data_IF_648314550981
#
_entry.id   IF_648314550981
#
_cell.length_a   1.000
_cell.length_b   1.000
_cell.length_c   1.000
_cell.angle_alpha   90.00
_cell.angle_beta   90.00
_cell.angle_gamma   90.00
#
_symmetry.space_group_name_H-M   'P 1'
#
loop_
_entity.id
_entity.type
_entity.pdbx_description
1 polymer ?
#
# COMPACT_ATOMS: atom_id res chain seq x y z
N UNK A 1 -27.38 -3.28 -8.78
CA UNK A 1 -25.82 -3.55 -9.32
C UNK A 1 -25.07 -3.00 -9.09
N UNK A 2 -23.99 -3.12 -8.78
CA UNK A 2 -23.02 -2.38 -8.48
C UNK A 2 -21.80 -1.77 -9.63
N UNK A 3 -21.48 -0.58 -9.47
CA UNK A 3 -20.49 -0.54 -10.66
C UNK A 3 -19.83 -1.27 -10.90
N UNK A 4 -19.47 -1.81 -12.61
CA UNK A 4 -18.70 -2.83 -13.18
C UNK A 4 -17.07 -2.60 -12.52
N UNK A 5 -16.98 -1.09 -12.50
CA UNK A 5 -15.48 -0.63 -12.68
C UNK A 5 -14.93 -1.15 -11.42
N UNK A 6 -15.53 -0.90 -10.46
CA UNK A 6 -15.99 -1.13 -8.83
C UNK A 6 -15.62 -2.51 -8.60
N UNK A 7 -16.51 -3.22 -9.23
CA UNK A 7 -16.52 -4.71 -9.31
C UNK A 7 -14.98 -5.31 -9.53
N UNK A 8 -14.59 -4.75 -10.76
CA UNK A 8 -13.45 -5.08 -10.89
C UNK A 8 -12.16 -5.13 -10.42
N UNK A 9 -12.01 -4.17 -9.54
CA UNK A 9 -11.28 -3.22 -8.59
C UNK A 9 -11.25 -4.10 -7.24
N UNK A 10 -12.52 -4.67 -6.66
CA UNK A 10 -12.97 -5.45 -5.50
C UNK A 10 -11.94 -7.12 -5.85
N UNK A 11 -12.89 -7.01 -7.14
CA UNK A 11 -12.32 -8.57 -7.80
C UNK A 11 -11.05 -8.72 -7.76
N UNK A 12 -10.36 -7.64 -7.96
CA UNK A 12 -8.43 -8.03 -8.36
C UNK A 12 -7.92 -7.69 -6.76
N UNK A 13 -8.44 -7.06 -6.08
CA UNK A 13 -7.85 -7.36 -4.62
C UNK A 13 -8.07 -8.92 -3.87
N UNK A 14 -9.78 -9.59 -3.94
CA UNK A 14 -9.74 -10.45 -4.03
C UNK A 14 -8.74 -11.21 -4.25
N UNK A 15 -8.60 -11.68 -6.28
CA UNK A 15 -7.49 -12.07 -6.51
C UNK A 15 -6.14 -12.30 -6.24
N UNK A 16 -5.83 -10.95 -5.69
CA UNK A 16 -4.34 -10.85 -5.44
C UNK A 16 -4.47 -11.51 -4.09
N UNK A 17 -5.49 -11.10 -2.78
CA UNK A 17 -5.38 -11.89 -1.75
C UNK A 17 -5.01 -13.22 -1.48
N UNK A 18 -5.82 -14.38 -2.49
CA UNK A 18 -6.28 -15.22 -2.68
C UNK A 18 -4.84 -15.88 -3.20
N UNK A 19 -4.20 -15.30 -4.29
CA UNK A 19 -3.22 -15.68 -5.15
C UNK A 19 -2.00 -15.63 -4.10
N UNK A 20 -1.61 -14.55 -3.00
CA UNK A 20 -0.76 -15.10 -2.36
C UNK A 20 -0.86 -15.53 -1.03
N UNK A 21 -1.88 -15.74 -0.76
CA UNK A 21 -1.73 -16.60 0.64
C UNK A 21 -1.92 -17.74 -0.16
N UNK A 22 -2.00 -18.94 -1.11
CA UNK A 22 -1.99 -19.68 -2.10
C UNK A 22 -0.23 -19.70 -2.45
N UNK A 23 0.46 -18.93 -3.32
CA UNK A 23 1.76 -18.51 -3.30
C UNK A 23 2.63 -19.07 -1.99
N UNK A 24 1.74 -18.67 -0.75
CA UNK A 24 2.49 -18.78 0.97
C UNK A 24 2.64 -20.00 1.36
N UNK A 25 1.94 -20.81 1.07
CA UNK A 25 1.21 -22.22 1.43
C UNK A 25 1.86 -23.05 0.78
N UNK A 26 2.30 -23.29 -1.05
CA UNK A 26 3.21 -23.94 -1.20
C UNK A 26 4.64 -23.98 -1.32
N UNK A 27 5.46 -24.21 -0.41
CA UNK A 27 6.97 -24.00 -0.63
C UNK A 27 7.49 -23.50 -1.74
N UNK A 28 7.35 -24.32 -2.96
CA UNK A 28 8.02 -24.28 -4.43
C UNK A 28 8.10 -22.85 -5.13
N UNK A 29 6.32 -22.28 -4.70
CA UNK A 29 6.07 -20.80 -5.52
C UNK A 29 6.69 -20.10 -4.12
N UNK A 30 6.55 -20.29 -2.83
CA UNK A 30 7.00 -19.26 -2.06
C UNK A 30 8.47 -19.08 -2.19
N UNK A 31 9.47 -20.13 -2.32
CA UNK A 31 10.79 -19.82 -2.92
C UNK A 31 11.07 -18.98 -4.36
N UNK A 32 10.22 -19.48 -5.12
CA UNK A 32 10.29 -18.97 -6.48
C UNK A 32 9.80 -17.91 -6.76
N UNK A 33 8.89 -16.68 -5.78
CA UNK A 33 8.43 -15.85 -6.14
C UNK A 33 8.67 -15.09 -4.94
N UNK A 34 8.39 -15.82 -3.53
CA UNK A 34 8.73 -14.41 -2.67
C UNK A 34 10.48 -14.50 -2.12
N UNK A 35 11.43 -15.12 -2.50
CA UNK A 35 12.59 -15.34 -1.85
C UNK A 35 13.65 -14.28 -2.96
N UNK A 36 13.55 -12.91 -2.15
CA UNK A 36 13.92 -11.78 -2.86
C UNK A 36 14.53 -11.23 -1.83
N UNK A 37 15.85 -10.54 -2.71
CA UNK A 37 16.77 -9.72 -1.34
C UNK A 37 17.76 -10.31 -0.91
N UNK A 38 17.65 -10.34 0.32
CA UNK A 38 18.26 -11.17 1.66
C UNK A 38 17.74 -12.67 1.49
N UNK A 39 16.65 -13.12 1.48
CA UNK A 39 16.11 -14.17 1.27
C UNK A 39 16.04 -14.98 0.27
N UNK A 40 16.76 -14.38 -0.73
CA UNK A 40 16.70 -15.50 -1.92
C UNK A 40 18.61 -15.80 -2.33
N UNK A 41 19.40 -15.52 -1.18
CA UNK A 41 20.99 -16.28 -1.09
C UNK A 41 20.89 -17.85 -0.65
N UNK A 42 19.59 -18.31 0.01
CA UNK A 42 19.60 -19.19 0.33
C UNK A 42 18.67 -19.81 -0.89
N UNK A 43 17.84 -19.72 -1.48
CA UNK A 43 16.67 -19.84 -1.91
C UNK A 43 17.07 -20.27 -3.43
N UNK A 44 18.47 -19.96 -3.83
CA UNK A 44 19.06 -20.07 -5.45
C UNK A 44 19.68 -21.61 -5.19
N UNK A 45 19.84 -22.01 -4.42
CA UNK A 45 20.86 -23.62 -4.07
C UNK A 45 19.90 -24.48 -4.17
N UNK A 46 18.48 -24.44 -3.91
CA UNK A 46 16.74 -25.09 -4.47
C UNK A 46 16.32 -25.56 -5.72
N UNK A 47 16.45 -24.48 -6.84
CA UNK A 47 15.78 -24.69 -7.80
C UNK A 47 15.90 -26.12 -8.11
N UNK A 48 15.21 -27.13 -8.48
CA UNK A 48 14.60 -28.33 -8.98
C UNK A 48 14.66 -29.04 -10.04
N UNK A 49 14.09 -27.80 -11.06
CA UNK A 49 14.32 -27.94 -12.79
C UNK A 49 14.38 -26.73 -12.96
N UNK A 50 14.86 -26.50 -14.42
CA UNK A 50 15.18 -25.78 -15.47
C UNK A 50 14.19 -24.40 -15.26
N UNK A 51 12.84 -25.06 -15.22
CA UNK A 51 11.09 -23.96 -15.12
C UNK A 51 11.95 -23.29 -13.73
N UNK A 52 11.98 -23.74 -12.75
CA UNK A 52 11.94 -22.99 -11.14
C UNK A 52 13.07 -21.94 -11.59
N UNK A 53 14.16 -22.52 -12.17
CA UNK A 53 15.74 -21.67 -11.96
C UNK A 53 14.79 -20.57 -13.22
N UNK A 54 14.64 -20.75 -14.10
CA UNK A 54 13.89 -19.56 -15.08
C UNK A 54 13.02 -18.56 -14.30
N UNK A 55 12.51 -18.47 -13.80
CA UNK A 55 11.22 -18.09 -12.98
C UNK A 55 11.69 -17.21 -11.65
N UNK A 56 12.74 -18.20 -11.29
CA UNK A 56 13.31 -17.40 -10.12
C UNK A 56 14.48 -16.22 -10.95
N UNK A 57 15.22 -16.63 -12.18
CA UNK A 57 16.04 -15.07 -12.45
C UNK A 57 15.22 -14.29 -12.84
N UNK A 58 13.93 -14.02 -13.26
CA UNK A 58 12.78 -13.02 -13.61
C UNK A 58 13.05 -12.35 -12.45
N UNK A 59 13.79 -11.11 -12.47
CA UNK A 59 14.20 -10.15 -11.48
C UNK A 59 14.56 -9.00 -11.70
N UNK A 60 14.37 -7.82 -11.08
CA UNK A 60 14.17 -6.33 -11.05
C UNK A 60 14.99 -5.87 -9.90
N UNK A 61 16.07 -4.47 -10.37
CA UNK A 61 16.48 -3.86 -9.44
C UNK A 61 15.67 -3.57 -8.12
N UNK A 62 15.86 -4.14 -6.18
CA UNK A 62 14.92 -3.83 -5.73
C UNK A 62 15.32 -2.16 -5.62
N UNK A 63 15.84 -1.20 -5.81
CA UNK A 63 15.89 -0.14 -6.40
C UNK A 63 14.46 0.39 -6.92
N UNK A 64 14.33 -0.33 -7.96
CA UNK A 64 13.22 0.13 -8.43
C UNK A 64 11.42 0.19 -7.42
N UNK A 65 11.57 -0.19 -6.27
CA UNK A 65 10.67 0.26 -5.00
C UNK A 65 10.20 1.87 -5.46
N UNK A 66 11.07 2.40 -5.79
CA UNK A 66 10.91 4.24 -5.70
C UNK A 66 10.14 4.36 -6.96
N UNK A 67 9.98 3.44 -7.83
CA UNK A 67 8.64 4.03 -8.99
C UNK A 67 7.26 3.48 -8.87
N UNK A 68 6.94 2.74 -7.57
CA UNK A 68 5.84 2.71 -7.04
C UNK A 68 5.17 3.81 -6.91
N UNK A 69 6.26 4.74 -5.92
CA UNK A 69 5.74 5.84 -5.29
C UNK A 69 5.64 6.79 -6.49
N UNK A 70 7.12 7.09 -7.56
CA UNK A 70 6.55 7.90 -8.52
C UNK A 70 5.24 7.83 -8.95
N UNK A 71 4.96 6.61 -9.72
CA UNK A 71 3.75 6.41 -9.85
C UNK A 71 2.78 7.03 -9.53
N UNK A 72 2.50 6.30 -7.67
CA UNK A 72 1.56 6.46 -7.28
C UNK A 72 1.63 8.17 -6.90
N UNK A 73 2.61 8.71 -6.78
CA UNK A 73 2.37 10.14 -6.77
C UNK A 73 1.84 10.73 -7.57
N UNK A 74 1.98 10.53 -8.88
CA UNK A 74 1.51 11.34 -10.47
C UNK A 74 0.56 11.31 -10.05
N UNK A 75 -0.22 9.70 -10.32
CA UNK A 75 -1.50 9.43 -10.15
C UNK A 75 -2.59 9.82 -9.43
N UNK A 76 -1.95 9.97 -7.75
CA UNK A 76 -2.72 10.45 -6.64
C UNK A 76 -2.97 11.76 -7.57
N UNK A 77 -1.79 12.63 -8.02
CA UNK A 77 -1.89 14.25 -8.00
C UNK A 77 -3.18 14.26 -9.10
N UNK A 78 -3.14 13.34 -10.30
CA UNK A 78 -4.01 13.61 -11.42
C UNK A 78 -5.39 13.10 -11.44
N UNK A 79 -5.18 12.16 -9.74
CA UNK A 79 -6.92 12.20 -9.55
C UNK A 79 -7.34 13.72 -9.05
N UNK A 80 -6.57 13.91 -8.10
CA UNK A 80 -6.91 15.15 -6.97
C UNK A 80 -7.27 16.39 -8.46
N UNK A 81 -6.80 16.74 -9.17
CA UNK A 81 -6.56 17.36 -10.42
C UNK A 81 -8.23 16.97 -10.76
N UNK A 82 -8.87 15.38 -11.31
CA UNK A 82 -9.77 15.80 -11.87
C UNK A 82 -10.89 15.66 -10.71
N UNK A 83 -10.94 15.71 -9.41
CA UNK A 83 -11.39 16.53 -8.57
C UNK A 83 -11.39 17.57 -8.50
N UNK A 84 -10.88 18.28 -8.65
CA UNK A 84 -10.23 19.44 -8.81
C UNK A 84 -11.86 20.13 -9.74
N UNK A 85 -11.42 19.64 -10.92
CA UNK A 85 -11.98 20.06 -12.22
C UNK A 85 -13.58 19.67 -12.21
N UNK A 86 -14.10 18.33 -11.86
CA UNK A 86 -15.18 18.02 -11.60
C UNK A 86 -15.84 19.38 -10.27
N UNK A 87 -15.50 19.58 -9.40
CA UNK A 87 -16.24 20.31 -8.71
C UNK A 87 -16.12 22.13 -9.42
N UNK A 88 -15.33 22.11 -10.27
CA UNK A 88 -15.67 23.61 -11.01
C UNK A 88 -16.66 23.21 -11.98
N UNK A 89 -17.28 22.54 -11.95
CA UNK A 89 -18.67 21.72 -13.08
C UNK A 89 -18.30 21.34 -14.31
N UNK A 90 -17.07 21.08 -14.46
CA UNK A 90 -16.25 20.46 -15.79
C UNK A 90 -16.30 18.96 -15.74
N UNK A 91 -16.22 18.31 -16.78
CA UNK A 91 -15.70 16.86 -16.81
C UNK A 91 -14.82 16.28 -16.82
N UNK A 92 -13.99 15.84 -15.39
CA UNK A 92 -13.03 15.19 -15.14
C UNK A 92 -12.57 14.03 -16.26
N UNK A 93 -11.34 13.91 -16.74
CA UNK A 93 -11.17 13.07 -17.61
C UNK A 93 -11.22 11.27 -17.19
N UNK A 94 -10.82 11.25 -15.93
CA UNK A 94 -11.05 9.77 -14.76
C UNK A 94 -12.19 9.86 -15.12
N UNK A 95 -12.94 10.60 -14.11
CA UNK A 95 -14.67 10.58 -14.23
C UNK A 95 -15.41 10.44 -15.49
N UNK A 96 -14.86 10.71 -16.65
CA UNK A 96 -15.56 10.20 -17.96
C UNK A 96 -15.19 9.25 -18.35
N UNK A 97 -14.38 8.63 -18.02
CA UNK A 97 -13.86 7.46 -18.45
C UNK A 97 -14.11 5.80 -17.31
N UNK A 98 -14.75 6.47 -15.99
CA UNK A 98 -15.43 5.28 -15.31
C UNK A 98 -17.01 5.35 -15.90
N UNK A 99 -17.72 6.78 -16.42
CA UNK A 99 -18.90 6.66 -16.61
C UNK A 99 -18.99 6.36 -18.03
N UNK A 100 -18.13 5.91 -18.74
CA UNK A 100 -18.43 5.14 -20.24
C UNK A 100 -18.23 4.10 -19.93
N UNK A 101 -17.03 3.60 -19.09
CA UNK A 101 -16.83 1.88 -18.71
C UNK A 101 -18.36 1.46 -17.86
N UNK A 102 -18.77 2.71 -16.41
CA UNK A 102 -19.68 1.82 -15.67
C UNK A 102 -21.59 2.01 -16.21
N UNK A 103 -21.61 1.96 -17.75
CA UNK A 103 -22.55 2.32 -18.56
C UNK A 103 -23.73 2.47 -18.14
N UNK A 104 -24.54 3.87 -18.36
CA UNK A 104 -25.86 4.09 -17.29
C UNK A 104 -27.06 3.21 -17.14
N UNK A 105 -26.42 1.96 -16.93
CA UNK A 105 -27.62 1.49 -16.05
C UNK A 105 -27.94 1.78 -14.22
N UNK A 106 -29.41 2.47 -14.06
CA UNK A 106 -29.32 3.30 -13.06
C UNK A 106 -28.74 2.19 -11.90
N UNK A 107 -28.04 3.10 -11.06
CA UNK A 107 -27.72 2.51 -9.99
C UNK A 107 -28.70 2.37 -8.53
N UNK A 108 -29.14 0.46 -8.26
CA UNK A 108 -29.50 0.76 -7.33
C UNK A 108 -29.24 1.47 -5.97
N UNK A 109 -30.91 2.29 -5.30
CA UNK A 109 -30.50 3.34 -4.30
C UNK A 109 -29.53 2.61 -3.20
N UNK A 110 -28.79 1.54 -3.04
CA UNK A 110 -28.34 0.73 -1.99
C UNK A 110 -26.71 0.52 -1.81
N UNK A 111 -26.25 1.12 -3.04
CA UNK A 111 -24.57 1.32 -2.68
C UNK A 111 -24.49 2.34 -1.88
N UNK A 112 -23.91 2.21 -0.54
CA UNK A 112 -23.07 3.74 0.16
C UNK A 112 -21.95 4.05 -0.66
N UNK A 113 -22.34 5.68 -1.25
CA UNK A 113 -21.47 6.21 -1.65
C UNK A 113 -20.71 7.21 -1.02
N UNK A 114 -19.14 7.06 -0.90
CA UNK A 114 -18.59 8.11 0.33
C UNK A 114 -18.49 9.40 -0.07
N UNK A 115 -18.53 10.30 1.35
CA UNK A 115 -18.94 11.82 1.04
C UNK A 115 -17.63 12.54 0.19
N UNK A 116 -18.10 13.62 -0.21
CA UNK A 116 -16.80 14.33 -0.93
C UNK A 116 -15.88 14.52 -0.39
N UNK A 117 -15.92 14.83 1.04
CA UNK A 117 -14.82 15.23 1.99
C UNK A 117 -14.13 14.10 2.14
N UNK A 118 -14.58 13.01 2.67
CA UNK A 118 -14.15 11.99 2.63
C UNK A 118 -12.74 11.64 1.84
N UNK A 119 -13.89 11.53 0.00
CA UNK A 119 -12.74 11.36 -0.78
C UNK A 119 -11.69 11.96 -1.21
N UNK A 120 -12.09 13.40 -0.77
CA UNK A 120 -10.71 14.83 -0.93
C UNK A 120 -9.97 14.37 0.05
N UNK A 121 -9.95 14.00 1.05
CA UNK A 121 -9.40 13.92 2.58
C UNK A 121 -8.52 12.81 2.18
N UNK A 122 -9.09 11.61 1.60
CA UNK A 122 -8.56 10.05 1.45
C UNK A 122 -6.93 10.09 0.33
N UNK A 123 -7.74 11.27 -0.75
CA UNK A 123 -6.70 11.16 -1.67
C UNK A 123 -5.57 12.30 -1.28
N UNK A 124 -5.50 13.24 -0.39
CA UNK A 124 -4.53 13.84 0.09
C UNK A 124 -3.81 13.29 0.99
N UNK A 125 -4.24 12.01 1.83
CA UNK A 125 -4.04 11.69 2.81
C UNK A 125 -2.89 10.08 1.67
N UNK A 126 -3.11 9.83 0.11
CA UNK A 126 -2.83 9.13 0.09
C UNK A 126 -1.59 9.49 -1.27
N UNK A 127 -1.81 11.08 -1.68
CA UNK A 127 -0.51 12.10 -2.35
C UNK A 127 -0.06 12.14 -1.04
N UNK A 128 -0.30 12.39 0.12
CA UNK A 128 0.80 12.47 1.43
C UNK A 128 2.03 11.50 1.32
N UNK A 129 1.24 10.26 1.35
CA UNK A 129 1.75 8.97 1.94
C UNK A 129 2.80 8.51 0.89
N UNK A 130 2.11 8.98 -0.33
CA UNK A 130 3.42 8.45 -1.69
C UNK A 130 4.26 9.46 -1.72
N UNK A 131 4.21 10.33 -1.56
CA UNK A 131 5.45 11.89 -1.86
C UNK A 131 6.18 11.53 -0.80
N UNK A 132 5.97 11.09 0.55
CA UNK A 132 6.24 10.69 1.84
C UNK A 132 7.39 9.48 1.74
N UNK A 133 6.84 8.65 0.79
CA UNK A 133 8.17 7.62 0.92
C UNK A 133 8.92 7.29 -0.42
N UNK A 134 8.02 7.99 -1.49
CA UNK A 134 8.97 8.71 -2.38
C UNK A 134 10.23 9.63 -1.63
N UNK A 135 9.94 10.21 -1.22
CA UNK A 135 11.04 10.95 -0.47
C UNK A 135 12.12 10.23 0.52
N UNK A 136 11.52 9.26 1.07
CA UNK A 136 12.48 8.26 1.55
C UNK A 136 13.10 7.00 0.76
N UNK A 137 12.27 6.92 -0.03
CA UNK A 137 13.32 5.80 -1.42
C UNK A 137 14.05 6.73 -1.64
N UNK A 138 14.22 7.87 -2.29
CA UNK A 138 15.17 8.40 -3.11
C UNK A 138 16.02 9.09 -1.80
N UNK A 139 16.13 9.40 -0.79
CA UNK A 139 16.94 10.43 0.54
C UNK A 139 17.11 9.53 1.42
N UNK A 140 16.70 9.01 2.04
CA UNK A 140 17.05 7.84 3.62
C UNK A 140 17.41 6.54 2.91
N UNK A 141 16.46 5.56 2.44
CA UNK A 141 16.68 4.26 2.36
C UNK A 141 17.81 3.83 1.90
N UNK A 142 18.43 2.58 2.46
CA UNK A 142 20.16 2.23 1.87
C UNK A 142 19.58 1.09 1.50
N UNK A 143 19.04 0.84 0.10
CA UNK A 143 18.93 -0.93 -0.48
C UNK A 143 20.31 -1.57 -0.59
N UNK A 144 20.53 -2.60 -0.19
CA UNK A 144 22.01 -3.20 -0.50
C UNK A 144 22.31 -3.33 -1.88
N UNK A 145 23.65 -2.66 -2.57
CA UNK A 145 23.61 -2.90 -3.46
C UNK A 145 23.51 -4.54 -3.77
N UNK A 146 22.94 -5.04 -5.28
CA UNK A 146 22.97 -6.20 -5.90
C UNK A 146 21.62 -6.65 -5.15
N UNK A 147 20.95 -6.00 -4.54
CA UNK A 147 19.69 -6.55 -4.11
C UNK A 147 18.23 -6.65 -5.23
N UNK A 148 17.82 -7.72 -4.95
CA UNK A 148 16.91 -7.48 -6.05
C UNK A 148 15.55 -8.42 -5.84
N UNK A 149 14.51 -7.87 -6.37
CA UNK A 149 13.06 -8.36 -6.36
C UNK A 149 12.49 -9.23 -7.71
N UNK A 150 11.19 -9.96 -7.32
CA UNK A 150 10.65 -10.71 -8.37
C UNK A 150 10.12 -9.68 -9.29
N UNK A 151 9.93 -9.99 -10.80
CA UNK A 151 9.29 -9.22 -11.35
C UNK A 151 7.72 -8.99 -11.60
N UNK A 152 7.19 -9.74 -11.25
CA UNK A 152 5.70 -10.28 -11.10
C UNK A 152 5.24 -9.41 -9.93
N UNK A 153 6.07 -9.62 -8.84
CA UNK A 153 5.74 -8.86 -7.54
C UNK A 153 6.49 -7.32 -7.39
N UNK A 154 6.94 -6.87 -8.78
CA UNK A 154 6.95 -5.53 -8.97
C UNK A 154 5.93 -4.95 -10.06
N UNK A 155 5.68 -5.93 -10.67
CA UNK A 155 4.02 -5.47 -11.20
C UNK A 155 2.89 -4.97 -10.61
N UNK A 156 2.96 -6.45 -9.39
CA UNK A 156 1.75 -6.28 -8.64
C UNK A 156 1.77 -5.02 -7.41
N UNK A 157 2.98 -4.51 -7.18
CA UNK A 157 3.33 -2.88 -6.51
C UNK A 157 3.03 -2.19 -7.27
N UNK A 158 3.08 -1.87 -8.44
CA UNK A 158 2.73 -1.06 -9.26
C UNK A 158 0.81 -0.86 -9.69
N UNK A 159 0.47 -2.23 -9.63
CA UNK A 159 -0.88 -2.28 -10.22
C UNK A 159 -1.70 -2.06 -8.98
N UNK A 160 -1.03 -2.16 -7.75
CA UNK A 160 -1.62 -1.83 -6.14
C UNK A 160 -1.82 -0.51 -5.71
N UNK A 161 -0.55 0.34 -6.24
CA UNK A 161 -1.25 1.82 -6.21
C UNK A 161 -1.49 2.66 -7.13
N UNK A 162 -2.21 2.32 -8.12
CA UNK A 162 -2.87 2.76 -9.25
C UNK A 162 -3.82 2.35 -9.02
N UNK A 163 -4.59 0.78 -8.32
CA UNK A 163 -5.88 0.39 -8.12
C UNK A 163 -6.12 1.32 -6.38
N UNK A 164 -5.16 1.49 -5.77
CA UNK A 164 -5.43 2.18 -4.69
C UNK A 164 -6.36 3.59 -5.25
N UNK A 165 -5.40 4.23 -5.51
CA UNK A 165 -5.45 5.81 -5.76
C UNK A 165 -6.94 5.51 -6.44
N UNK A 166 -7.37 4.73 -7.61
CA UNK A 166 -9.00 4.68 -8.13
C UNK A 166 -9.59 4.37 -7.75
N UNK A 167 -9.67 3.39 -6.42
CA UNK A 167 -10.66 3.09 -4.82
C UNK A 167 -11.10 3.71 -4.20
N UNK A 168 -10.37 4.92 -3.90
CA UNK A 168 -10.25 6.06 -3.37
C UNK A 168 -11.09 7.06 -3.94
N UNK A 169 -11.22 7.20 -5.11
CA UNK A 169 -11.60 8.25 -6.25
C UNK A 169 -13.23 7.77 -6.62
N UNK A 170 -13.18 6.44 -7.23
CA UNK A 170 -14.62 6.03 -7.74
C UNK A 170 -15.59 6.13 -6.44
N UNK A 171 -14.82 5.76 -5.06
CA UNK A 171 -16.10 5.19 -3.70
C UNK A 171 -16.54 6.59 -3.58
N UNK A 172 -15.90 8.14 -3.67
CA UNK A 172 -16.82 9.30 -3.63
C UNK A 172 -16.98 9.66 -5.02
N UNK A 173 -16.69 9.52 -6.09
CA UNK A 173 -17.20 10.18 -7.45
C UNK A 173 -18.54 10.46 -8.00
N UNK A 174 -19.48 9.32 -7.38
CA UNK A 174 -20.88 9.11 -7.62
C UNK A 174 -21.37 10.80 -7.08
N UNK A 175 -20.49 11.03 -5.83
CA UNK A 175 -21.25 12.40 -5.33
C UNK A 175 -20.81 13.23 -5.87
N UNK A 176 -20.07 13.59 -6.77
CA UNK A 176 -19.87 14.49 -7.99
C UNK A 176 -20.63 15.23 -8.36
N UNK A 177 -22.19 14.54 -8.71
CA UNK A 177 -22.81 15.04 -9.80
C UNK A 177 -22.88 14.52 -11.10
N UNK A 178 -21.55 13.60 -11.35
CA UNK A 178 -21.68 13.07 -12.74
C UNK A 178 -22.54 12.07 -13.62
N UNK A 179 -23.47 10.71 -12.41
CA UNK A 179 -24.30 10.48 -13.33
C UNK A 179 -25.98 10.93 -13.22
N UNK A 180 -25.93 12.13 -12.41
CA UNK A 180 -27.01 12.78 -12.53
C UNK A 180 -27.43 13.98 -13.77
N UNK A 181 -27.24 13.28 -14.97
CA UNK A 181 -27.23 14.69 -16.17
C UNK A 181 -28.34 15.26 -16.01
N UNK A 182 -29.21 15.32 -15.44
CA UNK A 182 -30.76 15.62 -15.13
C UNK A 182 -31.27 16.34 -14.16
N UNK A 183 -31.62 17.62 -14.08
CA UNK A 183 -31.97 18.60 -12.57
C UNK A 183 -30.74 19.04 -11.46
N UNK A 184 -30.50 20.16 -11.30
CA UNK A 184 -30.15 21.29 -10.32
C UNK A 184 -28.94 21.30 -9.63
N UNK A 185 -28.81 22.95 -10.10
CA UNK A 185 -27.68 23.47 -9.27
C UNK A 185 -27.58 23.53 -7.92
N UNK A 186 -27.80 22.40 -7.28
CA UNK A 186 -28.00 22.64 -5.93
C UNK A 186 -26.97 21.81 -5.32
N UNK A 187 -25.98 22.52 -4.39
CA UNK A 187 -25.27 22.11 -3.67
C UNK A 187 -23.97 21.36 -4.02
N UNK A 188 -23.33 21.03 -5.27
CA UNK A 188 -22.15 20.49 -5.90
C UNK A 188 -21.13 21.23 -4.66
N UNK A 189 -20.79 22.43 -4.87
CA UNK A 189 -20.05 23.36 -4.63
C UNK A 189 -19.58 23.43 -3.17
N UNK A 190 -20.78 23.23 -2.09
CA UNK A 190 -21.05 23.45 -0.85
C UNK A 190 -20.22 22.43 0.30
N UNK A 191 -19.19 22.29 0.43
CA UNK A 191 -18.49 21.76 1.41
C UNK A 191 -18.69 22.73 2.93
N UNK A 192 -19.61 22.06 3.17
CA UNK A 192 -18.87 23.23 4.38
C UNK A 192 -17.41 23.06 5.08
N UNK A 193 -17.25 23.70 5.81
CA UNK A 193 -16.01 23.89 6.54
C UNK A 193 -16.09 22.74 7.93
N UNK A 194 -17.52 22.55 8.10
CA UNK A 194 -17.73 21.76 9.60
C UNK A 194 -17.65 20.28 9.19
N UNK A 195 -18.00 20.10 8.10
CA UNK A 195 -17.55 18.66 7.33
C UNK A 195 -16.05 17.99 7.47
N UNK A 196 -15.30 18.90 7.59
CA UNK A 196 -13.96 18.79 8.06
C UNK A 196 -13.56 18.06 9.45
N UNK A 197 -14.52 18.93 10.15
CA UNK A 197 -14.51 18.59 11.72
C UNK A 197 -15.14 17.28 12.26
N UNK A 198 -15.92 16.72 10.69
CA UNK A 198 -16.30 15.12 11.49
C UNK A 198 -15.54 14.17 12.69
N UNK A 199 -15.81 13.59 13.24
CA UNK A 199 -15.08 12.57 14.24
C UNK A 199 -13.81 11.62 13.49
N UNK A 200 -14.58 10.70 12.51
CA UNK A 200 -13.97 10.28 11.46
C UNK A 200 -12.87 10.65 10.83
N UNK A 201 -12.48 11.73 9.65
CA UNK A 201 -11.98 12.51 9.56
C UNK A 201 -10.67 13.40 10.66
N UNK A 202 -10.75 13.75 11.51
CA UNK A 202 -10.11 14.20 12.45
C UNK A 202 -9.59 12.89 13.42
N UNK A 203 -10.00 11.43 13.15
CA UNK A 203 -9.21 10.44 13.47
C UNK A 203 -8.05 9.94 13.11
N UNK A 204 -9.06 9.59 11.54
CA UNK A 204 -8.30 9.43 10.38
C UNK A 204 -7.08 10.28 10.15
N UNK A 205 -6.92 11.45 10.17
CA UNK A 205 -5.87 12.11 10.09
C UNK A 205 -4.60 11.77 11.41
N UNK A 206 -5.50 12.07 12.26
CA UNK A 206 -4.39 12.24 13.33
C UNK A 206 -3.67 10.44 13.84
N UNK A 207 -4.95 9.62 13.11
CA UNK A 207 -3.69 8.12 13.18
C UNK A 207 -3.37 7.82 11.98
N UNK A 208 -3.46 8.52 10.79
CA UNK A 208 -2.57 8.60 9.90
C UNK A 208 -0.94 9.82 9.89
N UNK A 209 -1.02 10.66 10.72
CA UNK A 209 -0.31 11.05 10.81
C UNK A 209 0.91 10.80 11.78
N UNK A 210 0.31 10.00 12.72
CA UNK A 210 1.20 9.42 14.25
C UNK A 210 1.57 8.04 13.57
N UNK A 211 0.98 7.56 12.76
CA UNK A 211 1.60 6.00 11.97
C UNK A 211 2.64 6.62 10.82
N UNK A 212 2.39 7.29 9.95
CA UNK A 212 3.25 8.34 9.20
C UNK A 212 4.82 8.58 10.10
N UNK A 213 4.20 9.19 10.69
CA UNK A 213 5.46 9.51 11.50
C UNK A 213 6.46 8.34 12.43
N UNK A 214 5.96 7.56 12.66
CA UNK A 214 6.60 6.20 13.37
C UNK A 214 6.96 5.73 11.89
N UNK A 215 6.80 5.06 10.90
CA UNK A 215 6.76 4.70 9.98
C UNK A 215 7.95 5.61 9.02
N UNK A 216 8.22 6.95 9.46
CA UNK A 216 9.16 7.40 8.50
C UNK A 216 10.64 7.45 9.89
N UNK A 217 10.14 7.46 10.80
CA UNK A 217 11.54 7.23 11.92
C UNK A 217 12.26 5.34 12.27
N UNK A 218 11.53 4.56 11.83
CA UNK A 218 11.53 3.54 11.61
C UNK A 218 12.36 2.88 10.02
N UNK A 219 11.72 3.66 9.06
CA UNK A 219 12.80 3.70 7.72
C UNK A 219 14.07 4.46 8.07
N UNK A 220 14.23 5.59 8.69
CA UNK A 220 15.33 6.23 8.96
C UNK A 220 16.58 5.01 10.30
N UNK A 221 15.84 4.51 10.92
CA UNK A 221 16.74 3.44 11.27
C UNK A 221 17.14 2.33 10.87
N UNK A 222 16.46 1.78 9.55
CA UNK A 222 16.91 0.95 9.15
C UNK A 222 17.70 1.60 8.33
N UNK A 223 17.39 2.50 7.82
CA UNK A 223 18.86 3.23 6.67
C UNK A 223 20.37 3.27 7.80
N UNK A 224 20.00 3.55 8.78
CA UNK A 224 21.58 4.06 9.74
C UNK A 224 21.99 2.63 10.16
N UNK A 225 21.71 1.58 9.82
CA UNK A 225 22.47 -0.02 10.17
C UNK A 225 23.17 0.01 9.54
N UNK A 226 22.95 0.68 7.99
CA UNK A 226 23.38 0.53 6.94
C UNK A 226 25.00 1.19 6.85
N UNK A 227 24.73 2.54 6.85
CA UNK A 227 25.82 3.28 7.52
C UNK A 227 26.94 2.85 8.41
N UNK A 228 26.57 2.11 9.60
CA UNK A 228 27.33 1.60 10.63
C UNK A 228 27.96 0.46 9.99
N UNK A 229 27.68 -0.36 8.93
CA UNK A 229 27.83 -1.55 8.71
C UNK A 229 29.41 -0.99 7.64
N UNK A 230 29.38 -0.02 7.05
CA UNK A 230 29.81 0.05 5.47
C UNK A 230 31.42 0.82 6.33
N UNK A 231 31.44 1.04 7.46
CA UNK A 231 32.61 1.27 7.83
C UNK A 231 33.20 0.40 8.39
N UNK A 232 33.07 -0.85 8.75
CA UNK A 232 33.51 -1.80 9.66
C UNK A 232 34.20 -2.96 8.52
N UNK A 233 33.10 -3.07 7.38
CA UNK A 233 33.64 -4.39 6.46
C UNK A 233 33.91 -4.38 5.50
N UNK A 234 34.14 -5.20 4.52
CA UNK A 234 33.74 -5.50 3.21
C UNK A 234 32.76 -6.24 2.28
N UNK A 235 32.27 -6.51 3.91
CA UNK A 235 30.97 -7.41 3.17
C UNK A 235 29.92 -7.07 4.07
N UNK A 236 28.29 -7.07 2.92
CA UNK A 236 27.17 -6.44 3.64
C UNK A 236 26.83 -6.80 5.40
N UNK A 237 27.66 -6.65 6.57
CA UNK A 237 27.09 -6.68 7.77
C UNK A 237 25.60 -6.26 8.06
N UNK A 238 24.97 -7.63 8.45
CA UNK A 238 23.35 -7.30 8.80
C UNK A 238 23.38 -7.09 10.41
N UNK A 239 22.34 -6.15 10.76
CA UNK A 239 22.53 -5.84 12.05
C UNK A 239 21.26 -5.86 12.76
N UNK A 240 20.80 -6.25 13.95
CA UNK A 240 19.25 -5.94 14.63
C UNK A 240 18.80 -5.01 14.30
N UNK A 241 17.54 -4.72 14.33
CA UNK A 241 17.09 -3.01 14.31
C UNK A 241 16.67 -3.22 16.01
N UNK A 242 16.83 -1.57 16.15
CA UNK A 242 16.17 -1.28 17.58
C UNK A 242 15.78 0.26 17.80
N UNK A 243 15.22 0.66 18.90
CA UNK A 243 14.58 1.78 18.23
C UNK A 243 13.33 2.40 18.12
N UNK A 244 12.39 2.97 18.83
CA UNK A 244 10.86 3.15 18.36
C UNK A 244 10.25 1.99 18.72
N UNK A 245 9.28 1.53 17.64
CA UNK A 245 8.27 0.36 17.97
C UNK A 245 9.45 -0.68 17.67
N UNK A 246 10.63 -0.68 17.01
CA UNK A 246 11.74 -2.06 16.72
C UNK A 246 12.13 -2.51 18.23
N UNK A 247 11.76 -2.10 19.54
CA UNK A 247 12.02 -2.64 20.37
C UNK A 247 10.54 -3.84 20.62
N UNK A 248 9.92 -3.59 20.37
CA UNK A 248 8.64 -4.53 20.65
C UNK A 248 8.14 -4.90 19.33
N UNK A 249 8.37 -4.83 18.31
CA UNK A 249 8.04 -5.44 17.06
C UNK A 249 9.02 -5.84 15.79
N UNK A 250 9.23 -6.77 15.17
CA UNK A 250 10.34 -7.01 14.55
C UNK A 250 10.47 -6.44 12.82
N UNK A 251 8.92 -6.78 12.42
CA UNK A 251 8.60 -5.93 11.32
C UNK A 251 8.14 -4.63 11.41
N UNK A 252 7.92 -3.42 12.52
CA UNK A 252 7.61 -2.43 12.99
C UNK A 252 7.06 -1.27 11.65
N UNK A 253 7.92 -1.43 10.95
CA UNK A 253 7.75 -0.35 9.59
C UNK A 253 6.56 -0.97 9.09
N UNK A 254 6.21 -2.18 9.06
CA UNK A 254 4.89 -3.06 8.25
C UNK A 254 3.50 -2.60 9.17
N UNK A 255 3.90 -2.70 10.36
CA UNK A 255 2.60 -2.50 11.17
C UNK A 255 2.02 -0.94 11.23
N UNK A 256 3.61 -0.28 10.93
CA UNK A 256 3.21 1.34 10.86
C UNK A 256 2.41 1.62 9.57
N UNK A 257 2.46 1.03 8.62
CA UNK A 257 2.31 1.12 6.65
C UNK A 257 0.98 0.06 6.75
N UNK A 258 0.33 -0.83 7.64
CA UNK A 258 -1.11 -1.18 8.22
C UNK A 258 -1.86 -0.17 8.89
N UNK A 259 -1.22 0.49 9.60
CA UNK A 259 -2.32 1.34 10.53
C UNK A 259 -2.35 2.61 9.33
N UNK A 260 -1.52 3.10 8.60
CA UNK A 260 -1.78 4.06 7.83
C UNK A 260 -3.09 3.73 6.53
N UNK A 261 -3.24 2.81 6.11
CA UNK A 261 -4.12 2.43 5.30
C UNK A 261 -5.45 2.05 6.42
N UNK A 262 -5.58 1.35 7.48
CA UNK A 262 -6.28 1.24 8.58
C UNK A 262 -6.92 3.00 8.96
N UNK A 263 -6.57 3.97 8.79
CA UNK A 263 -7.08 5.10 9.22
C UNK A 263 -8.16 5.39 7.36
N UNK A 264 -7.88 5.01 6.73
CA UNK A 264 -9.31 5.06 5.83
C UNK A 264 -9.97 4.43 5.46
N UNK A 265 -10.07 3.18 6.51
CA UNK A 265 -11.12 2.81 7.21
C UNK A 265 -12.13 3.20 8.20
N UNK A 266 -11.12 3.66 9.25
CA UNK A 266 -11.80 4.66 10.13
C UNK A 266 -12.23 6.31 9.17
N UNK A 267 -11.91 7.21 8.01
CA UNK A 267 -11.97 8.04 7.19
C UNK A 267 -13.48 7.58 6.91
N UNK A 268 -13.72 6.51 6.26
CA UNK A 268 -14.84 5.97 5.74
C UNK A 268 -15.79 5.43 6.82
N UNK A 269 -15.76 5.37 8.07
CA UNK A 269 -16.52 4.80 9.04
C UNK A 269 -16.66 3.90 9.18
N UNK A 270 -15.83 2.97 8.70
CA UNK A 270 -15.90 0.74 8.35
C UNK A 270 -17.06 1.10 7.46
N UNK A 271 -17.58 1.45 6.66
CA UNK A 271 -18.76 0.88 5.71
C UNK A 271 -18.17 0.62 4.63
N UNK A 272 -16.56 1.20 4.19
CA UNK A 272 -15.90 0.79 2.66
C UNK A 272 -15.78 -0.33 2.45
N UNK A 273 -16.24 -1.69 1.88
CA UNK A 273 -15.93 -2.80 1.78
C UNK A 273 -14.30 -2.53 0.61
N UNK A 274 -14.67 -1.81 -0.31
CA UNK A 274 -13.10 -1.39 -0.69
C UNK A 274 -11.86 -1.55 0.06
N UNK A 275 -11.67 -0.16 0.75
CA UNK A 275 -10.89 -0.08 1.71
C UNK A 275 -10.86 -1.28 3.10
N UNK A 276 -11.42 -1.92 3.18
CA UNK A 276 -11.43 -3.01 3.64
C UNK A 276 -10.47 -3.90 2.97
N UNK A 277 -11.21 -4.21 1.65
CA UNK A 277 -10.04 -5.02 0.90
C UNK A 277 -8.62 -4.71 0.97
N UNK A 278 -8.37 -3.08 0.41
CA UNK A 278 -6.89 -2.77 0.45
C UNK A 278 -6.38 -2.85 1.86
N UNK A 279 -6.53 -2.76 3.31
CA UNK A 279 -6.15 -3.31 4.64
C UNK A 279 -5.87 -4.86 4.57
N UNK A 280 -6.75 -5.40 4.66
CA UNK A 280 -6.47 -7.16 4.52
C UNK A 280 -5.36 -7.40 3.31
N UNK A 281 -5.70 -6.67 2.14
CA UNK A 281 -4.01 -7.27 1.28
C UNK A 281 -3.08 -7.00 1.48
N UNK A 282 -2.66 -5.25 2.24
CA UNK A 282 -1.60 -4.87 3.01
C UNK A 282 -1.13 -5.95 4.11
N UNK A 283 -2.30 -6.22 4.74
CA UNK A 283 -2.06 -7.06 5.75
C UNK A 283 -1.42 -8.57 5.49
N UNK A 284 -1.88 -9.07 4.78
CA UNK A 284 -2.05 -10.47 4.07
C UNK A 284 -0.31 -10.16 3.77
N UNK A 285 0.04 -9.56 2.79
CA UNK A 285 1.14 -9.03 1.95
C UNK A 285 2.27 -8.92 2.28
N UNK A 286 2.06 -8.04 3.41
CA UNK A 286 3.45 -7.71 4.56
C UNK A 286 3.55 -8.74 5.67
N UNK A 287 2.11 -9.16 6.28
CA UNK A 287 2.10 -10.31 7.58
C UNK A 287 3.20 -11.67 6.57
N UNK A 288 2.97 -11.95 5.60
CA UNK A 288 3.57 -13.04 5.03
C UNK A 288 5.15 -12.74 4.61
N UNK A 289 5.28 -11.77 4.02
CA UNK A 289 6.81 -10.95 3.96
C UNK A 289 7.41 -11.14 5.79
N UNK A 290 6.52 -10.32 6.68
CA UNK A 290 7.08 -10.34 7.86
C UNK A 290 7.45 -11.43 8.60
N UNK A 291 6.49 -12.48 8.35
CA UNK A 291 7.07 -14.47 9.07
C UNK A 291 8.57 -14.38 8.22
N UNK A 292 8.56 -14.10 6.59
CA UNK A 292 10.02 -14.82 6.12
C UNK A 292 11.05 -13.89 6.38
N UNK A 293 11.06 -12.59 7.12
CA UNK A 293 12.22 -12.00 7.44
C UNK A 293 12.53 -12.37 9.15
N UNK A 294 11.01 -12.36 9.56
CA UNK A 294 11.37 -13.10 11.20
C UNK A 294 12.36 -14.33 11.21
N UNK A 295 11.83 -15.21 10.12
CA UNK A 295 12.30 -16.97 10.18
C UNK A 295 14.05 -16.88 9.72
N UNK A 296 14.25 -15.54 8.72
CA UNK A 296 15.68 -15.31 8.65
C UNK A 296 16.45 -14.59 9.59
N UNK A 297 16.04 -13.62 10.32
CA UNK A 297 16.53 -12.93 11.53
C UNK A 297 17.09 -13.96 12.48
N UNK A 298 16.34 -15.16 12.90
CA UNK A 298 16.61 -16.26 13.79
C UNK A 298 17.69 -17.27 13.34
N UNK A 299 17.89 -17.46 11.97
CA UNK A 299 18.74 -18.26 11.40
C UNK A 299 20.06 -17.90 11.10
N UNK A 300 19.64 -15.88 11.43
CA UNK A 300 21.18 -15.27 11.13
C UNK A 300 21.77 -14.57 11.93
N UNK A 301 21.35 -14.70 13.41
CA UNK A 301 21.82 -14.32 14.53
C UNK A 301 21.64 -15.06 15.63
N UNK A 302 21.16 -16.10 15.57
CA UNK A 302 20.92 -17.59 16.39
C UNK A 302 20.15 -16.60 17.73
N UNK A 303 21.07 -17.09 18.85
CA UNK A 303 20.64 -16.56 20.24
C UNK A 303 20.21 -14.85 20.48
N UNK A 304 20.88 -14.21 19.75
CA UNK A 304 21.03 -12.78 19.62
C UNK A 304 19.74 -12.44 19.26
N UNK A 305 19.17 -12.85 18.41
CA UNK A 305 17.61 -12.61 18.00
C UNK A 305 16.81 -12.22 18.88
N UNK A 306 15.76 -10.99 19.22
CA UNK A 306 15.15 -10.79 20.29
C UNK A 306 13.74 -11.72 20.50
N UNK A 307 13.49 -12.48 21.14
CA UNK A 307 12.29 -13.73 21.18
C UNK A 307 11.01 -12.95 21.74
N UNK A 308 11.22 -11.87 22.66
CA UNK A 308 10.08 -11.36 23.14
C UNK A 308 9.27 -10.54 21.77
N UNK A 309 10.12 -10.00 21.18
CA UNK A 309 9.40 -9.22 19.95
C UNK A 309 7.56 -9.69 19.48
N UNK A 310 6.88 -9.08 18.68
CA UNK A 310 6.07 -9.10 17.93
C UNK A 310 6.26 -9.25 16.44
N UNK A 311 5.90 -10.24 15.40
CA UNK A 311 6.21 -10.30 14.47
C UNK A 311 5.76 -9.00 13.75
N UNK A 312 4.57 -8.31 13.88
CA UNK A 312 3.66 -7.27 13.31
C UNK A 312 2.85 -6.74 14.08
N UNK A 313 1.78 -7.53 14.27
CA UNK A 313 0.97 -6.73 15.58
C UNK A 313 1.36 -7.27 16.74
N UNK A 314 0.97 -6.55 18.17
CA UNK A 314 1.19 -6.63 19.30
C UNK A 314 0.26 -7.82 19.29
N UNK A 315 0.54 -8.70 20.34
CA UNK A 315 -0.56 -9.48 21.03
C UNK A 315 -0.86 -10.95 20.01
N UNK A 316 -0.61 -10.71 18.75
CA UNK A 316 -0.72 -11.58 17.54
C UNK A 316 0.39 -12.00 16.70
#
# INVERSE_FOLDING_TARGET
>A
MMPTLLFLIRLFYIIIIAAFIIISCFKSLKISILSYGKLGTSARFTAKNPIEAYIQSLTVPKQWFKHFYIVGSLWAAFLIIDVIILRKGNKGHVAYFVQIFDSTEKYEPEYFKEPVTECIVGLIMFQVQTIRRMYECFFIERPSVGSKMHVGLYLLGLAFYLATGLSVFIEGIGNFGILDSKDNETNLFTIRSANFLSWNILLAMSVFMYASYHQHILHKNLALLRLKSSSVSSQPLYSIPKGDWFDHISSAHYTAEIIIYFSLVILTKGFNLTIWLIVIWTTVCLGIVAKNYEKWGREKFGEEWPRNRWIIMPGI
#
